data_IF_519820856849
#
_entry.id   IF_519820856849
#
_cell.length_a   1.000
_cell.length_b   1.000
_cell.length_c   1.000
_cell.angle_alpha   90.00
_cell.angle_beta   90.00
_cell.angle_gamma   90.00
#
_symmetry.space_group_name_H-M   'P 1'
#
loop_
_entity.id
_entity.type
_entity.pdbx_description
1 polymer ?
#
# COMPACT_ATOMS: atom_id res chain seq x y z
N UNK A 1 -7.22 -16.62 -36.31
CA UNK A 1 -6.96 -15.51 -34.71
C UNK A 1 -6.78 -16.96 -33.80
N UNK A 2 -5.85 -16.97 -33.44
CA UNK A 2 -5.51 -18.10 -31.90
C UNK A 2 -6.77 -17.52 -31.12
N UNK A 3 -7.13 -18.48 -30.53
CA UNK A 3 -8.22 -18.49 -29.47
C UNK A 3 -7.39 -18.01 -28.38
N UNK A 4 -7.92 -16.75 -28.03
CA UNK A 4 -7.77 -15.50 -26.85
C UNK A 4 -8.11 -16.05 -25.49
N UNK A 5 -7.06 -16.70 -24.89
CA UNK A 5 -7.36 -16.92 -23.49
C UNK A 5 -8.52 -15.88 -22.87
N UNK A 6 -9.60 -16.77 -22.36
CA UNK A 6 -10.49 -15.84 -21.54
C UNK A 6 -10.10 -16.66 -19.69
N UNK A 7 -9.98 -15.62 -19.30
CA UNK A 7 -9.56 -15.67 -18.15
C UNK A 7 -10.68 -15.35 -17.37
N UNK A 8 -11.05 -16.40 -15.68
CA UNK A 8 -12.04 -15.78 -14.37
C UNK A 8 -11.48 -14.53 -13.75
N UNK A 9 -10.91 -14.22 -13.90
CA UNK A 9 -9.97 -13.18 -13.21
C UNK A 9 -9.00 -12.60 -13.51
N UNK A 10 -9.02 -10.70 -13.63
CA UNK A 10 -7.33 -10.61 -13.99
C UNK A 10 -7.38 -9.80 -12.44
N UNK A 11 -5.83 -9.65 -12.43
CA UNK A 11 -5.21 -8.72 -11.36
C UNK A 11 -4.42 -7.46 -11.75
N UNK A 12 -4.87 -6.45 -11.27
CA UNK A 12 -4.59 -5.22 -11.83
C UNK A 12 -3.15 -4.62 -10.64
N UNK A 13 -2.11 -5.08 -10.51
CA UNK A 13 -1.00 -4.40 -9.90
C UNK A 13 -0.59 -5.60 -9.31
N UNK A 14 0.30 -6.06 -9.22
CA UNK A 14 1.15 -7.25 -8.62
C UNK A 14 2.11 -6.88 -7.34
N UNK A 15 1.57 -5.90 -6.44
CA UNK A 15 2.14 -5.63 -5.31
C UNK A 15 1.64 -6.92 -3.69
N UNK A 16 1.85 -6.36 -2.80
CA UNK A 16 1.55 -7.66 -1.87
C UNK A 16 -0.01 -7.99 -2.04
N UNK A 17 -0.88 -7.49 -2.26
CA UNK A 17 -2.18 -7.52 -1.84
C UNK A 17 -2.66 -8.03 -3.35
N UNK A 18 -2.58 -7.61 -4.54
CA UNK A 18 -2.58 -8.54 -5.41
C UNK A 18 -1.74 -9.93 -6.06
N UNK A 19 -1.05 -10.42 -5.06
CA UNK A 19 0.16 -11.46 -5.01
C UNK A 19 -1.01 -12.38 -4.23
N UNK A 20 -1.53 -12.13 -2.94
CA UNK A 20 -2.35 -12.73 -2.07
C UNK A 20 -4.13 -12.85 -2.96
N UNK A 21 -4.55 -11.90 -3.41
CA UNK A 21 -5.48 -12.10 -4.52
C UNK A 21 -5.25 -13.02 -5.23
N UNK A 22 -4.22 -12.90 -6.17
CA UNK A 22 -3.78 -14.28 -6.77
C UNK A 22 -3.52 -15.63 -6.65
N UNK A 23 -2.38 -15.51 -5.55
CA UNK A 23 -2.61 -16.93 -4.78
C UNK A 23 -3.90 -17.40 -4.39
N UNK A 24 -4.92 -17.16 -3.72
CA UNK A 24 -6.12 -17.38 -2.97
C UNK A 24 -7.14 -17.59 -4.88
N UNK A 25 -7.33 -16.87 -6.03
CA UNK A 25 -8.34 -17.24 -6.54
C UNK A 25 -7.76 -18.23 -7.24
N UNK A 26 -5.94 -18.53 -7.51
CA UNK A 26 -5.59 -19.65 -8.27
C UNK A 26 -5.84 -20.97 -7.13
N UNK A 27 -5.56 -20.80 -5.99
CA UNK A 27 -6.00 -22.09 -5.25
C UNK A 27 -7.24 -22.24 -4.88
N UNK A 28 -8.46 -21.34 -5.47
CA UNK A 28 -9.86 -21.86 -5.53
C UNK A 28 -9.95 -22.64 -7.01
N UNK A 29 -9.18 -22.54 -7.54
CA UNK A 29 -9.00 -23.34 -8.97
C UNK A 29 -9.45 -22.46 -10.51
N UNK A 30 -9.54 -21.16 -9.88
CA UNK A 30 -10.02 -20.28 -11.27
C UNK A 30 -8.73 -19.54 -11.81
N UNK A 31 -8.94 -19.37 -13.23
CA UNK A 31 -7.93 -19.34 -14.24
C UNK A 31 -7.51 -17.76 -14.20
N UNK A 32 -6.49 -17.41 -13.48
CA UNK A 32 -6.11 -15.85 -12.99
C UNK A 32 -5.54 -15.24 -13.51
N UNK A 33 -4.66 -13.90 -13.95
CA UNK A 33 -3.60 -13.59 -14.57
C UNK A 33 -3.48 -12.60 -13.87
N UNK A 34 -2.04 -12.03 -12.95
CA UNK A 34 -1.66 -10.99 -12.15
C UNK A 34 -0.55 -10.37 -13.55
N UNK A 35 -1.39 -8.62 -13.41
CA UNK A 35 -0.50 -7.55 -14.52
C UNK A 35 0.35 -6.89 -13.44
N UNK A 36 1.64 -7.00 -13.48
CA UNK A 36 2.63 -5.65 -12.86
C UNK A 36 3.40 -4.37 -13.82
N UNK A 37 2.96 -3.23 -13.77
CA UNK A 37 3.78 -2.42 -14.80
C UNK A 37 4.99 -2.65 -14.67
N UNK A 38 5.71 -2.61 -13.54
CA UNK A 38 7.01 -2.81 -13.73
C UNK A 38 7.59 -3.58 -13.26
N UNK A 39 8.70 -4.68 -12.67
CA UNK A 39 9.50 -6.05 -12.28
C UNK A 39 8.17 -5.98 -10.98
N UNK A 40 8.23 -7.44 -10.73
CA UNK A 40 7.36 -7.77 -9.94
C UNK A 40 8.67 -7.43 -8.20
N UNK A 41 8.34 -7.33 -7.33
CA UNK A 41 9.52 -6.99 -6.36
C UNK A 41 9.91 -5.60 -6.28
N UNK A 42 9.47 -4.92 -6.85
CA UNK A 42 10.34 -3.21 -7.24
C UNK A 42 10.17 -2.32 -6.44
N UNK A 43 10.52 -1.21 -6.02
CA UNK A 43 10.61 -0.08 -5.15
C UNK A 43 9.27 1.33 -5.63
N UNK A 44 8.92 0.87 -6.69
CA UNK A 44 8.11 1.97 -7.49
C UNK A 44 6.94 2.37 -6.66
N UNK A 45 6.25 1.70 -5.48
CA UNK A 45 5.35 1.68 -4.85
C UNK A 45 5.74 1.99 -3.27
N UNK A 46 4.72 1.21 -2.97
CA UNK A 46 4.61 0.94 -1.21
C UNK A 46 5.26 -0.31 -0.31
N UNK A 47 5.68 -1.10 -1.33
CA UNK A 47 6.23 -2.22 -0.83
C UNK A 47 8.08 -2.62 -0.84
N UNK A 48 8.57 -1.49 -0.94
CA UNK A 48 9.32 -1.32 -1.24
C UNK A 48 10.63 -1.17 0.04
N UNK A 49 10.55 -2.46 1.02
CA UNK A 49 11.17 -2.38 2.39
C UNK A 49 11.79 -4.34 2.58
N UNK A 50 12.53 -4.18 3.98
CA UNK A 50 13.03 -5.41 4.50
C UNK A 50 11.58 -5.90 5.05
N UNK A 51 10.78 -4.92 6.15
CA UNK A 51 10.21 -4.95 7.23
C UNK A 51 8.60 -4.37 7.39
N UNK A 52 7.84 -4.55 7.89
CA UNK A 52 6.53 -3.99 8.00
C UNK A 52 6.23 -4.75 9.97
N UNK A 53 5.41 -3.64 9.69
CA UNK A 53 4.56 -4.38 11.45
C UNK A 53 3.71 -5.16 11.10
N UNK A 54 3.55 -6.68 12.23
CA UNK A 54 2.50 -7.10 11.87
C UNK A 54 2.12 -6.62 13.26
N UNK A 55 0.56 -6.04 13.32
CA UNK A 55 0.09 -5.44 14.91
C UNK A 55 -1.34 -5.85 15.15
N UNK A 56 -1.74 -5.97 16.35
CA UNK A 56 -2.92 -6.04 17.07
C UNK A 56 -3.83 -5.45 17.55
N UNK A 57 -2.70 -4.70 18.22
CA UNK A 57 -3.22 -3.74 19.02
C UNK A 57 -4.15 -1.97 18.68
N UNK A 58 -5.36 -2.44 18.35
CA UNK A 58 -6.51 -1.48 17.71
C UNK A 58 -7.05 -1.06 18.69
N UNK A 59 -7.56 0.05 18.50
CA UNK A 59 -8.53 0.75 19.41
C UNK A 59 -9.91 0.79 19.03
N UNK A 60 -9.80 0.49 17.87
CA UNK A 60 -11.31 0.24 16.98
C UNK A 60 -11.87 -0.96 17.22
N UNK A 61 -12.95 -1.43 17.70
CA UNK A 61 -13.45 -2.99 17.62
C UNK A 61 -13.17 -3.58 16.22
N UNK A 62 -13.89 -2.68 15.16
CA UNK A 62 -14.01 -3.63 14.12
C UNK A 62 -12.28 -3.84 13.72
N UNK A 63 -11.41 -3.11 13.73
CA UNK A 63 -10.23 -3.48 13.21
C UNK A 63 -9.43 -4.23 13.95
N UNK A 64 -9.59 -3.99 15.67
CA UNK A 64 -9.15 -5.54 15.99
C UNK A 64 -10.18 -6.66 15.78
N UNK A 65 -11.08 -6.44 16.00
CA UNK A 65 -11.55 -7.83 15.17
C UNK A 65 -10.73 -8.78 14.18
N UNK A 66 -10.52 -7.46 12.85
CA UNK A 66 -10.00 -7.52 11.67
C UNK A 66 -8.93 -8.28 11.84
N UNK A 67 -7.85 -7.66 13.18
CA UNK A 67 -6.69 -8.10 13.34
C UNK A 67 -6.23 -9.36 13.68
N UNK A 68 -7.23 -9.65 15.21
CA UNK A 68 -7.79 -11.11 15.57
C UNK A 68 -7.89 -12.03 14.44
N UNK A 69 -8.58 -12.05 13.45
CA UNK A 69 -8.98 -12.57 11.89
C UNK A 69 -7.68 -12.78 11.26
N UNK A 70 -6.68 -11.58 10.95
CA UNK A 70 -5.94 -11.70 10.26
C UNK A 70 -4.43 -12.32 10.74
N UNK A 71 -4.99 -12.94 11.63
CA UNK A 71 -3.28 -13.51 12.65
C UNK A 71 -3.80 -15.16 12.14
N UNK A 72 -4.55 -15.92 12.06
CA UNK A 72 -5.58 -16.80 11.52
C UNK A 72 -4.96 -17.30 9.95
N UNK A 73 -4.98 -15.74 9.25
CA UNK A 73 -4.84 -15.82 8.11
C UNK A 73 -3.47 -15.95 7.48
N UNK A 74 -2.84 -15.65 8.57
CA UNK A 74 -1.24 -15.65 8.36
C UNK A 74 -0.95 -16.72 8.73
N UNK A 75 -1.12 -17.42 9.63
CA UNK A 75 -1.09 -19.18 10.18
C UNK A 75 -1.41 -19.82 9.22
N UNK A 76 -2.55 -19.94 8.15
CA UNK A 76 -2.85 -20.49 7.03
C UNK A 76 -1.65 -20.57 6.05
N UNK A 77 -0.73 -19.09 5.47
CA UNK A 77 -0.55 -18.67 4.72
C UNK A 77 1.18 -19.15 4.76
N UNK A 78 1.57 -19.39 6.36
CA UNK A 78 2.79 -20.15 6.82
C UNK A 78 3.07 -21.32 6.51
N UNK A 79 1.84 -21.52 6.89
CA UNK A 79 1.08 -23.50 6.80
C UNK A 79 1.71 -24.23 5.42
N UNK A 80 0.89 -22.78 4.02
CA UNK A 80 1.11 -23.74 3.21
C UNK A 80 2.23 -23.20 2.36
N UNK A 81 2.78 -21.89 3.01
CA UNK A 81 4.22 -21.65 2.09
C UNK A 81 5.38 -22.43 2.85
N UNK A 82 5.18 -23.36 3.75
CA UNK A 82 5.86 -24.30 4.90
C UNK A 82 7.22 -23.18 5.37
N UNK A 83 7.49 -21.84 5.54
CA UNK A 83 8.14 -21.32 5.83
C UNK A 83 7.75 -20.44 6.70
N UNK A 84 8.42 -19.92 8.01
CA UNK A 84 7.84 -18.84 8.84
C UNK A 84 8.06 -17.34 7.67
N UNK A 85 7.09 -16.17 7.90
CA UNK A 85 7.21 -15.14 7.17
C UNK A 85 6.88 -14.10 8.18
N UNK A 86 7.01 -14.05 9.19
CA UNK A 86 6.65 -13.20 10.44
C UNK A 86 8.22 -14.05 11.48
N UNK A 87 8.35 -12.55 11.96
CA UNK A 87 8.95 -12.71 13.43
C UNK A 87 8.09 -12.30 14.27
N UNK A 88 7.88 -12.87 15.31
CA UNK A 88 6.89 -12.74 16.74
C UNK A 88 7.55 -12.13 17.39
N UNK A 89 8.21 -11.01 17.74
CA UNK A 89 9.09 -10.68 18.85
C UNK A 89 8.37 -9.57 19.54
N UNK A 90 6.97 -9.62 19.60
CA UNK A 90 6.30 -8.27 19.96
C UNK A 90 6.20 -7.10 19.40
N UNK A 91 5.61 -6.17 20.64
CA UNK A 91 5.54 -4.49 19.94
C UNK A 91 5.22 -3.88 21.44
N UNK A 92 5.78 -3.10 21.28
CA UNK A 92 6.32 -1.66 23.03
C UNK A 92 5.58 -0.48 21.77
N UNK A 93 4.45 -0.05 22.39
CA UNK A 93 4.06 1.19 22.55
C UNK A 93 3.91 1.89 23.40
N UNK A 94 4.68 3.28 23.20
CA UNK A 94 4.95 3.81 24.53
C UNK A 94 4.67 5.41 23.85
N UNK A 95 4.82 6.13 25.52
CA UNK A 95 4.54 7.53 25.20
C UNK A 95 3.76 8.06 26.27
N UNK A 96 3.15 9.09 25.94
CA UNK A 96 1.75 9.94 26.20
C UNK A 96 0.73 9.35 26.32
N UNK A 97 0.48 8.77 27.82
CA UNK A 97 -0.87 8.29 27.92
C UNK A 97 -2.05 9.31 27.61
N UNK A 98 -2.02 10.77 27.21
CA UNK A 98 -3.13 11.69 27.16
C UNK A 98 -3.11 11.86 25.95
N UNK A 99 -2.74 11.48 24.78
CA UNK A 99 -2.45 11.68 23.11
C UNK A 99 -4.03 11.31 22.52
N UNK A 100 -4.73 11.93 22.20
CA UNK A 100 -5.81 12.29 21.88
C UNK A 100 -5.89 11.34 20.39
N UNK A 101 -6.99 11.09 20.17
CA UNK A 101 -7.23 9.62 19.42
C UNK A 101 -7.13 10.17 17.76
N UNK A 102 -6.80 11.64 17.48
CA UNK A 102 -5.87 11.93 16.38
C UNK A 102 -5.10 11.40 15.59
N UNK A 103 -4.50 10.38 16.12
CA UNK A 103 -3.08 9.69 15.79
C UNK A 103 -3.36 9.01 14.33
N UNK A 104 -2.78 8.51 12.99
CA UNK A 104 -3.14 7.12 12.31
C UNK A 104 -3.28 6.15 13.23
N UNK A 105 -2.50 5.96 14.75
CA UNK A 105 -2.21 4.61 15.38
C UNK A 105 -3.33 4.43 16.37
N UNK A 106 -4.02 5.64 16.62
CA UNK A 106 -5.05 5.64 17.91
C UNK A 106 -4.80 6.13 18.90
N UNK A 107 -4.94 5.78 20.15
CA UNK A 107 -3.98 6.17 21.29
C UNK A 107 -3.34 4.64 22.08
N UNK A 108 -2.61 5.64 22.77
CA UNK A 108 -1.78 4.48 23.60
C UNK A 108 -2.44 3.21 24.65
N UNK A 109 -3.72 4.05 24.85
CA UNK A 109 -4.43 2.73 25.75
C UNK A 109 -5.81 2.56 25.29
N UNK A 110 -6.01 3.23 24.02
CA UNK A 110 -7.45 2.63 23.09
C UNK A 110 -7.38 0.95 23.33
N UNK A 111 -6.12 0.63 22.88
CA UNK A 111 -6.30 -1.15 22.49
C UNK A 111 -6.78 -2.09 23.53
N UNK A 112 -6.72 -1.77 24.94
CA UNK A 112 -6.68 -2.23 26.21
C UNK A 112 -8.25 -2.89 26.33
N UNK A 113 -8.79 -2.43 25.81
CA UNK A 113 -10.41 -2.96 25.94
C UNK A 113 -10.88 -3.87 24.95
N UNK A 114 -10.18 -3.76 24.06
CA UNK A 114 -9.90 -4.93 22.71
C UNK A 114 -9.21 -6.37 23.12
N UNK A 115 -8.05 -5.96 23.53
CA UNK A 115 -6.96 -6.94 23.98
C UNK A 115 -7.75 -7.65 25.06
N UNK A 116 -8.60 -7.28 26.06
CA UNK A 116 -9.40 -7.59 27.07
C UNK A 116 -10.08 -8.30 26.35
N UNK A 117 -10.94 -8.15 25.66
CA UNK A 117 -12.08 -8.37 25.06
C UNK A 117 -11.84 -10.09 23.84
N UNK A 118 -10.33 -9.68 23.48
CA UNK A 118 -10.22 -10.98 22.33
C UNK A 118 -8.75 -11.75 23.38
N UNK A 119 -8.67 -11.55 25.07
CA UNK A 119 -7.90 -13.04 25.20
C UNK A 119 -6.76 -12.57 24.81
N UNK A 120 -6.01 -11.00 24.41
CA UNK A 120 -4.63 -11.13 23.97
C UNK A 120 -4.10 -10.50 25.01
N UNK A 121 -2.66 -10.87 25.10
CA UNK A 121 -1.61 -10.80 26.16
C UNK A 121 -0.95 -9.60 26.58
N UNK A 122 -0.57 -8.85 27.26
CA UNK A 122 -0.11 -7.70 26.95
C UNK A 122 0.44 -7.24 28.77
N UNK A 123 0.84 -6.25 28.89
CA UNK A 123 2.01 -6.17 29.67
C UNK A 123 1.83 -4.69 29.75
N UNK A 124 1.75 -3.76 31.10
CA UNK A 124 2.16 -2.11 31.10
C UNK A 124 3.08 -2.19 31.57
N UNK A 125 3.93 -0.98 30.79
CA UNK A 125 5.55 -0.53 31.46
C UNK A 125 5.54 0.44 31.79
N UNK A 126 6.07 0.72 33.06
CA UNK A 126 6.44 1.97 33.43
C UNK A 126 7.89 2.56 32.98
N UNK A 127 8.05 3.90 32.60
CA UNK A 127 9.15 4.71 31.87
C UNK A 127 10.56 4.04 32.44
N UNK A 128 10.66 3.55 33.53
CA UNK A 128 11.84 2.41 34.28
C UNK A 128 11.76 1.24 33.75
N UNK A 129 10.75 0.89 33.11
CA UNK A 129 11.22 -0.58 32.90
C UNK A 129 11.47 -0.53 31.61
N UNK A 130 10.74 0.41 30.52
CA UNK A 130 11.17 0.39 29.43
C UNK A 130 12.68 1.06 29.60
N UNK A 131 13.57 2.01 30.17
CA UNK A 131 14.99 2.08 29.88
C UNK A 131 15.40 1.30 30.58
N UNK A 132 15.20 0.61 31.42
CA UNK A 132 15.63 -1.05 32.02
C UNK A 132 16.19 -1.77 30.82
N UNK A 133 15.12 -1.94 30.19
CA UNK A 133 15.03 -3.25 28.93
C UNK A 133 15.10 -3.24 27.63
N UNK A 134 14.57 -1.42 26.91
CA UNK A 134 14.91 -0.87 25.95
C UNK A 134 16.55 0.12 25.52
N UNK A 135 16.82 0.35 24.59
CA UNK A 135 18.42 0.98 24.57
C UNK A 135 17.48 2.10 24.43
N UNK A 136 16.49 3.17 25.42
CA UNK A 136 16.43 4.48 25.46
C UNK A 136 16.36 4.99 26.41
N UNK A 137 16.67 6.64 26.64
CA UNK A 137 16.87 7.22 27.53
C UNK A 137 16.33 8.73 27.60
N UNK A 138 16.01 9.10 28.50
CA UNK A 138 15.26 10.49 28.70
C UNK A 138 14.27 10.74 28.24
N UNK A 139 13.48 9.48 28.81
CA UNK A 139 11.93 9.68 28.35
C UNK A 139 11.02 9.91 29.33
N UNK A 140 9.87 11.13 29.55
CA UNK A 140 9.23 12.04 30.20
C UNK A 140 9.05 11.33 31.35
N UNK A 141 8.90 12.20 32.67
CA UNK A 141 8.74 10.69 33.86
C UNK A 141 7.37 10.10 33.79
N UNK A 142 6.36 10.73 33.23
CA UNK A 142 4.56 10.73 33.59
C UNK A 142 4.46 9.40 32.10
N UNK A 143 5.11 9.10 31.22
CA UNK A 143 4.53 8.29 29.87
C UNK A 143 4.64 7.07 30.54
N UNK A 144 4.50 5.93 29.77
CA UNK A 144 3.99 4.89 29.92
C UNK A 144 4.03 3.93 28.62
N UNK A 145 4.60 2.76 28.29
CA UNK A 145 4.34 1.71 27.94
C UNK A 145 3.41 0.55 28.06
N UNK A 146 2.53 0.07 26.99
CA UNK A 146 2.12 -1.31 26.73
C UNK A 146 2.80 -2.19 25.66
N UNK A 147 3.20 -3.41 25.86
CA UNK A 147 3.71 -4.34 25.60
C UNK A 147 2.83 -5.41 25.17
N UNK A 148 2.75 -6.10 24.07
CA UNK A 148 2.22 -7.39 23.69
C UNK A 148 2.89 -8.35 22.59
N UNK A 149 3.56 -9.25 23.21
CA UNK A 149 4.39 -10.33 22.30
C UNK A 149 3.37 -10.37 21.02
N UNK A 150 2.15 -10.98 21.04
CA UNK A 150 1.73 -11.48 20.11
C UNK A 150 1.54 -10.71 18.62
N UNK A 151 2.56 -9.90 18.50
CA UNK A 151 3.32 -8.70 17.51
C UNK A 151 4.29 -8.84 17.10
N UNK A 152 4.48 -8.87 16.01
CA UNK A 152 6.20 -9.06 15.22
C UNK A 152 6.62 -8.07 13.83
N UNK A 153 7.56 -8.79 13.27
CA UNK A 153 7.73 -8.07 11.91
C UNK A 153 7.64 -9.25 10.48
N UNK A 154 6.96 -8.67 9.83
CA UNK A 154 6.88 -9.05 7.99
C UNK A 154 7.63 -8.83 7.84
N UNK A 155 9.10 -10.26 7.08
CA UNK A 155 9.53 -10.35 6.14
C UNK A 155 9.03 -10.03 5.03
N UNK A 156 8.85 -8.48 4.25
CA UNK A 156 8.03 -8.31 3.40
C UNK A 156 8.84 -8.92 1.95
N UNK A 157 10.06 -8.77 1.81
CA UNK A 157 11.39 -9.65 0.57
C UNK A 157 10.39 -11.17 0.63
N UNK A 158 10.82 -12.02 1.74
CA UNK A 158 10.05 -13.14 1.24
C UNK A 158 8.66 -13.25 1.48
N UNK A 159 8.01 -12.35 1.82
CA UNK A 159 6.46 -12.53 2.01
C UNK A 159 5.90 -12.47 -0.14
N UNK A 160 6.94 -11.64 -0.61
CA UNK A 160 6.01 -11.21 -2.16
C UNK A 160 6.77 -12.44 -2.91
N UNK A 161 7.68 -13.08 -2.47
CA UNK A 161 8.21 -14.13 -3.52
C UNK A 161 7.50 -15.09 -2.49
N UNK A 162 7.20 -15.62 -1.65
CA UNK A 162 6.06 -16.71 -1.46
C UNK A 162 4.79 -16.97 -2.13
N UNK A 163 4.18 -15.48 -1.89
CA UNK A 163 2.91 -14.90 -3.02
C UNK A 163 2.63 -15.31 -3.93
N UNK A 164 3.99 -14.89 -4.73
CA UNK A 164 4.33 -15.23 -6.28
C UNK A 164 4.55 -16.35 -6.77
N UNK A 165 5.25 -17.06 -5.74
CA UNK A 165 5.58 -18.34 -6.02
C UNK A 165 4.44 -19.39 -5.80
N UNK A 166 3.37 -19.75 -4.58
CA UNK A 166 2.19 -19.97 -4.24
C UNK A 166 1.63 -19.81 -6.02
N UNK A 167 0.74 -18.57 -5.89
CA UNK A 167 0.19 -18.19 -7.28
C UNK A 167 0.25 -19.01 -8.20
N UNK A 168 1.67 -19.26 -8.46
CA UNK A 168 2.11 -19.58 -10.60
C UNK A 168 1.89 -21.39 -9.58
N UNK A 169 2.33 -21.85 -8.45
CA UNK A 169 2.26 -23.15 -8.11
C UNK A 169 0.76 -23.97 -8.30
N UNK A 170 -0.04 -22.95 -7.89
CA UNK A 170 -2.00 -22.91 -8.13
C UNK A 170 -2.22 -22.47 -9.48
N UNK A 171 -1.42 -22.63 -10.18
CA UNK A 171 -1.19 -21.91 -11.75
C UNK A 171 -2.18 -20.31 -12.19
N UNK A 172 -1.10 -19.65 -11.32
CA UNK A 172 -1.72 -18.42 -11.97
C UNK A 172 -0.34 -17.50 -12.91
N UNK A 173 -1.08 -17.16 -14.18
CA UNK A 173 -0.25 -16.46 -15.00
C UNK A 173 0.25 -15.16 -14.25
N UNK A 174 1.29 -14.85 -14.67
CA UNK A 174 1.67 -13.67 -13.98
C UNK A 174 3.25 -12.89 -14.71
N UNK A 175 2.43 -11.37 -15.27
CA UNK A 175 3.32 -11.08 -16.17
C UNK A 175 3.67 -9.53 -15.74
N UNK A 176 4.74 -8.95 -15.39
CA UNK A 176 5.74 -7.80 -15.62
C UNK A 176 5.58 -7.11 -16.53
N UNK A 177 5.99 -5.92 -16.36
CA UNK A 177 6.33 -5.21 -17.33
C UNK A 177 4.81 -4.84 -18.45
N UNK A 178 3.83 -4.71 -17.30
CA UNK A 178 2.28 -4.80 -18.04
C UNK A 178 1.73 -3.77 -17.64
N UNK A 179 1.21 -2.77 -18.46
CA UNK A 179 1.09 -1.57 -17.79
C UNK A 179 -0.83 -1.57 -17.91
N UNK A 180 -1.75 -1.84 -17.58
CA UNK A 180 -2.87 -1.59 -17.47
C UNK A 180 -2.86 -0.31 -18.30
N UNK A 181 -3.68 0.26 -18.99
CA UNK A 181 -3.99 1.87 -19.17
C UNK A 181 -5.70 1.96 -19.73
N UNK A 182 -6.52 0.94 -20.10
CA UNK A 182 -7.81 0.86 -20.13
C UNK A 182 -8.61 -0.18 -20.01
N UNK A 183 -9.46 -0.11 -19.24
CA UNK A 183 -10.73 -1.51 -18.95
C UNK A 183 -11.74 -1.24 -19.33
N UNK A 184 -12.48 -1.98 -20.32
CA UNK A 184 -13.94 -1.61 -20.59
C UNK A 184 -14.77 -2.88 -21.14
N UNK A 185 -16.07 -3.30 -20.71
CA UNK A 185 -16.56 -4.43 -21.15
C UNK A 185 -16.67 -4.50 -22.37
N UNK A 186 -16.50 -5.51 -23.05
CA UNK A 186 -16.89 -5.69 -24.44
C UNK A 186 -18.36 -5.19 -25.11
N UNK A 187 -18.42 -5.15 -26.59
CA UNK A 187 -19.50 -4.70 -26.91
C UNK A 187 -20.31 -6.00 -26.99
N UNK A 188 -19.63 -7.06 -27.48
CA UNK A 188 -20.78 -8.25 -27.44
C UNK A 188 -21.31 -8.88 -26.58
N UNK A 189 -20.34 -8.85 -25.23
CA UNK A 189 -20.96 -9.36 -24.33
C UNK A 189 -20.42 -8.41 -22.92
N UNK A 190 -21.59 -7.76 -22.26
CA UNK A 190 -20.83 -7.05 -21.28
C UNK A 190 -20.66 -7.75 -19.98
N UNK A 191 -20.80 -9.12 -20.21
CA UNK A 191 -20.37 -9.99 -19.02
C UNK A 191 -18.69 -10.65 -19.49
N UNK A 192 -17.98 -9.69 -20.06
CA UNK A 192 -16.30 -9.96 -20.19
C UNK A 192 -15.89 -8.48 -20.44
N UNK A 193 -14.92 -8.31 -19.64
CA UNK A 193 -14.12 -7.65 -20.05
C UNK A 193 -13.00 -7.26 -20.80
N UNK A 194 -12.59 -6.19 -21.42
CA UNK A 194 -11.20 -6.15 -21.87
C UNK A 194 -10.42 -5.33 -21.36
N UNK A 195 -9.15 -5.64 -20.89
CA UNK A 195 -8.34 -5.42 -20.40
C UNK A 195 -6.70 -5.01 -21.21
N UNK A 196 -6.96 -3.53 -21.73
CA UNK A 196 -5.98 -2.84 -22.24
C UNK A 196 -4.76 -2.52 -22.04
N UNK A 197 -3.74 -2.86 -22.09
CA UNK A 197 -2.50 -2.49 -21.82
C UNK A 197 -1.02 -1.93 -22.79
N UNK A 198 0.05 -1.78 -21.99
CA UNK A 198 1.30 -2.11 -23.03
C UNK A 198 2.39 -2.90 -22.24
N UNK A 199 3.29 -3.92 -22.80
CA UNK A 199 3.83 -4.31 -22.84
C UNK A 199 5.46 -3.75 -23.68
N UNK A 200 6.79 -2.93 -22.70
CA UNK A 200 7.67 -2.50 -23.67
C UNK A 200 7.11 -1.16 -24.63
N UNK A 201 6.23 -0.21 -24.46
CA UNK A 201 5.20 0.14 -25.34
C UNK A 201 4.11 -0.50 -26.60
N UNK A 202 4.31 -2.11 -26.47
CA UNK A 202 3.37 -2.54 -27.74
C UNK A 202 1.95 -2.70 -26.87
N UNK A 203 1.09 -2.36 -27.56
CA UNK A 203 -0.35 -2.60 -26.64
C UNK A 203 -0.26 -4.23 -27.16
N UNK A 204 -0.90 -4.23 -25.30
CA UNK A 204 -1.21 -5.66 -25.62
C UNK A 204 -3.06 -5.72 -24.88
N UNK A 205 -3.68 -6.93 -25.04
CA UNK A 205 -5.27 -7.27 -25.12
C UNK A 205 -5.57 -8.07 -24.20
N UNK A 206 -6.31 -8.69 -22.91
CA UNK A 206 -6.89 -9.28 -22.17
C UNK A 206 -8.30 -9.91 -21.96
N UNK A 207 -8.63 -10.88 -21.95
CA UNK A 207 -10.56 -11.04 -21.68
C UNK A 207 -10.26 -11.63 -20.31
N UNK A 208 -11.33 -10.89 -19.31
CA UNK A 208 -11.69 -11.48 -18.25
C UNK A 208 -13.32 -11.36 -17.74
N UNK A 209 -13.62 -12.04 -17.31
CA UNK A 209 -15.22 -12.31 -16.68
C UNK A 209 -14.80 -10.84 -15.59
N UNK A 210 -13.74 -11.10 -14.09
CA UNK A 210 -14.04 -10.31 -13.32
C UNK A 210 -12.36 -9.40 -13.55
N UNK A 211 -12.37 -8.60 -12.61
CA UNK A 211 -11.11 -7.74 -12.50
C UNK A 211 -11.15 -7.43 -10.71
N UNK A 212 -9.83 -7.65 -10.31
CA UNK A 212 -9.18 -6.56 -8.90
C UNK A 212 -8.71 -5.81 -9.16
N UNK A 213 -8.50 -4.22 -8.98
CA UNK A 213 -7.88 -3.47 -8.83
C UNK A 213 -7.01 -3.30 -7.50
N UNK A 214 -5.27 -3.34 -7.40
CA UNK A 214 -4.55 -3.51 -6.32
C UNK A 214 -3.54 -2.42 -6.32
N UNK A 215 -3.54 -1.80 -7.27
CA UNK A 215 -2.24 -0.80 -7.90
C UNK A 215 -2.39 0.34 -7.17
N UNK A 216 -2.68 0.48 -5.88
CA UNK A 216 -2.15 1.22 -4.62
C UNK A 216 -1.98 2.40 -5.38
N UNK A 217 -1.05 3.39 -5.13
CA UNK A 217 -1.13 4.75 -5.39
C UNK A 217 -1.46 5.24 -6.74
N UNK A 218 -1.23 4.04 -8.08
CA UNK A 218 -1.24 4.37 -9.35
C UNK A 218 -2.90 4.08 -9.77
N UNK A 219 -4.03 3.53 -8.79
CA UNK A 219 -5.29 3.46 -9.25
C UNK A 219 -5.83 4.55 -9.56
N UNK A 220 -5.85 5.46 -9.67
CA UNK A 220 -6.44 6.35 -10.38
C UNK A 220 -5.56 6.23 -12.08
N UNK A 221 -4.75 5.72 -12.16
CA UNK A 221 -4.01 5.87 -13.85
C UNK A 221 -5.08 4.55 -14.54
N UNK A 222 -5.69 3.81 -13.38
CA UNK A 222 -6.34 2.58 -13.96
C UNK A 222 -8.10 3.66 -14.09
N UNK A 223 -8.39 3.95 -13.22
CA UNK A 223 -9.95 4.30 -13.22
C UNK A 223 -10.50 5.63 -13.83
N UNK A 224 -9.53 6.64 -13.65
CA UNK A 224 -9.98 7.60 -14.87
C UNK A 224 -9.63 7.35 -15.90
N UNK A 225 -9.02 6.56 -17.12
CA UNK A 225 -9.48 6.46 -18.05
C UNK A 225 -10.20 5.72 -18.81
N UNK A 226 -10.70 4.14 -17.60
CA UNK A 226 -11.58 3.35 -17.82
C UNK A 226 -12.86 3.30 -17.29
N UNK A 227 -13.39 4.62 -16.30
CA UNK A 227 -14.30 5.01 -15.53
C UNK A 227 -14.81 6.35 -15.23
N UNK A 228 -14.16 7.29 -15.84
CA UNK A 228 -13.99 8.66 -15.60
C UNK A 228 -13.67 9.26 -14.36
N UNK A 229 -13.78 8.02 -13.00
CA UNK A 229 -13.65 8.62 -12.05
C UNK A 229 -12.21 8.61 -11.17
N UNK A 230 -11.88 9.45 -9.98
CA UNK A 230 -10.89 9.36 -9.34
C UNK A 230 -11.04 9.16 -8.13
N UNK A 231 -9.82 8.60 -7.41
CA UNK A 231 -10.38 8.41 -5.94
C UNK A 231 -9.54 10.09 -5.52
N UNK A 232 -9.99 10.51 -4.49
CA UNK A 232 -9.44 11.67 -3.75
C UNK A 232 -8.02 11.07 -3.01
N UNK A 233 -7.60 11.08 -3.30
CA UNK A 233 -5.96 10.40 -2.88
C UNK A 233 -5.56 11.73 -2.00
N UNK A 234 -4.84 11.46 -0.96
CA UNK A 234 -3.01 12.00 -0.71
C UNK A 234 -2.20 11.01 -0.14
N UNK A 235 -1.50 10.94 -1.05
CA UNK A 235 -0.42 9.52 -0.77
C UNK A 235 1.24 10.71 -0.47
N UNK A 236 1.51 10.14 0.74
CA UNK A 236 2.64 10.33 1.66
C UNK A 236 3.44 10.28 1.21
N UNK A 237 4.19 10.56 0.93
CA UNK A 237 6.33 10.12 0.41
C UNK A 237 6.73 9.99 1.84
N UNK A 238 6.99 8.75 2.34
CA UNK A 238 7.65 7.92 3.69
C UNK A 238 8.90 8.38 3.70
N UNK A 239 9.56 8.21 4.35
CA UNK A 239 10.68 8.18 4.70
C UNK A 239 11.31 7.44 5.60
N UNK A 240 11.97 6.28 5.46
CA UNK A 240 12.60 5.80 6.77
C UNK A 240 14.01 5.44 6.64
N UNK A 241 14.97 5.67 7.88
CA UNK A 241 16.09 5.59 8.03
C UNK A 241 16.98 4.05 9.02
N UNK A 242 17.73 3.39 8.23
CA UNK A 242 18.37 2.80 8.75
C UNK A 242 19.49 3.12 9.13
N UNK A 243 20.21 3.12 10.80
CA UNK A 243 20.54 3.31 11.40
C UNK A 243 22.14 2.26 12.27
N UNK A 244 23.10 2.45 12.04
CA UNK A 244 24.17 1.28 12.88
C UNK A 244 24.09 1.81 14.17
N UNK A 245 24.15 0.37 14.95
CA UNK A 245 24.03 0.07 16.07
C UNK A 245 25.52 -0.51 17.02
N UNK A 246 25.83 -0.19 18.03
CA UNK A 246 27.02 -0.77 18.45
C UNK A 246 27.02 -2.07 18.81
N UNK A 247 28.09 -2.49 17.87
CA UNK A 247 28.14 -4.44 18.15
C UNK A 247 29.03 -4.77 19.24
N UNK A 248 28.57 -6.03 19.47
CA UNK A 248 29.37 -6.88 20.54
C UNK A 248 28.37 -7.54 21.80
N UNK A 249 29.28 -8.03 22.72
CA UNK A 249 28.21 -8.73 23.95
C UNK A 249 27.74 -7.52 24.33
N UNK A 250 27.64 -6.65 24.48
CA UNK A 250 27.32 -5.08 24.99
C UNK A 250 26.96 -3.76 24.79
N UNK A 251 26.50 -5.23 23.22
CA UNK A 251 26.06 -3.77 22.05
C UNK A 251 24.56 -3.28 21.91
N UNK A 252 23.96 -2.60 21.51
CA UNK A 252 22.75 -2.44 21.60
C UNK A 252 21.52 -3.36 20.68
N UNK A 253 20.51 -3.42 21.61
CA UNK A 253 19.74 -4.86 20.77
C UNK A 253 18.05 -4.28 21.04
N UNK A 254 17.75 -3.86 20.69
CA UNK A 254 15.84 -3.77 20.22
C UNK A 254 15.05 -4.52 20.53
N UNK A 255 14.54 -5.13 21.59
CA UNK A 255 13.51 -6.44 22.23
C UNK A 255 12.87 -6.91 21.15
N UNK A 256 12.06 -5.99 20.74
CA UNK A 256 11.17 -6.07 19.65
C UNK A 256 10.93 -4.91 18.64
N UNK A 257 10.31 -4.83 17.92
CA UNK A 257 9.74 -3.41 16.92
C UNK A 257 8.98 -2.62 18.16
N UNK A 258 8.81 -1.13 17.93
CA UNK A 258 8.42 -0.42 18.55
C UNK A 258 7.64 0.71 18.12
N UNK A 259 6.68 1.25 18.61
CA UNK A 259 5.73 2.50 18.48
C UNK A 259 6.06 3.52 19.82
N UNK A 260 6.29 5.20 19.23
CA UNK A 260 6.10 6.34 20.49
C UNK A 260 5.19 7.22 20.11
N UNK A 261 4.45 7.20 21.20
CA UNK A 261 3.24 8.06 21.23
C UNK A 261 3.43 9.66 22.04
N UNK A 262 3.58 10.85 20.89
CA UNK A 262 3.83 12.30 21.86
C UNK A 262 3.23 13.26 21.23
N UNK A 263 3.48 14.32 21.77
CA UNK A 263 2.29 15.31 20.90
C UNK A 263 3.27 16.02 19.85
N UNK A 264 2.20 16.50 18.68
CA UNK A 264 2.80 17.27 17.56
C UNK A 264 3.53 18.50 18.42
N UNK A 265 5.11 18.95 17.80
CA UNK A 265 5.20 19.71 18.13
C UNK A 265 5.67 20.84 17.05
N UNK A 266 5.14 22.06 17.00
CA UNK A 266 5.23 22.91 15.98
C UNK A 266 4.47 22.87 14.22
N UNK A 267 3.35 21.77 14.60
CA UNK A 267 2.40 20.90 13.86
C UNK A 267 2.99 19.85 13.04
N UNK A 268 4.52 19.54 13.50
CA UNK A 268 5.06 18.04 12.76
C UNK A 268 5.08 16.88 13.79
N UNK A 269 4.36 16.22 13.24
CA UNK A 269 4.06 15.01 13.94
C UNK A 269 5.25 14.31 14.98
N UNK A 270 5.30 13.60 15.98
CA UNK A 270 6.17 13.37 16.89
C UNK A 270 6.18 11.90 17.17
N UNK A 271 5.18 11.31 16.16
CA UNK A 271 5.17 9.41 16.28
C UNK A 271 6.11 9.14 15.79
N UNK A 272 6.76 7.94 16.83
CA UNK A 272 8.11 7.35 15.70
C UNK A 272 7.73 6.12 15.87
N UNK A 273 8.39 5.29 15.25
CA UNK A 273 8.22 3.58 14.98
C UNK A 273 10.05 3.45 14.77
N UNK A 274 9.77 1.60 15.16
CA UNK A 274 11.49 1.09 14.77
C UNK A 274 11.19 -0.38 14.75
N UNK A 275 11.93 -0.75 14.20
CA UNK A 275 12.51 -2.11 13.77
C UNK A 275 13.64 -2.32 14.65
N UNK A 276 13.84 -3.34 15.28
CA UNK A 276 14.96 -4.19 16.15
C UNK A 276 15.85 -4.39 14.68
N UNK A 277 17.19 -4.77 14.89
CA UNK A 277 18.11 -5.83 13.94
C UNK A 277 17.36 -6.89 13.24
N UNK A 278 17.32 -7.19 12.14
CA UNK A 278 16.16 -8.49 11.80
C UNK A 278 17.08 -9.44 10.92
N UNK A 279 16.91 -10.43 11.34
CA UNK A 279 17.35 -11.93 10.91
C UNK A 279 17.78 -12.09 10.10
N UNK A 280 17.32 -11.42 8.89
CA UNK A 280 17.50 -11.32 7.20
C UNK A 280 17.96 -9.82 6.56
N UNK A 281 18.20 -9.17 7.91
CA UNK A 281 18.56 -7.70 7.35
C UNK A 281 20.32 -7.97 7.54
N UNK A 282 21.17 -6.52 7.21
CA UNK A 282 22.06 -6.57 7.97
C UNK A 282 22.49 -6.35 9.41
N UNK A 283 23.43 -7.13 9.87
CA UNK A 283 23.28 -7.28 11.52
C UNK A 283 23.96 -5.62 12.08
N UNK A 284 23.34 -6.10 13.27
CA UNK A 284 23.63 -4.32 13.91
C UNK A 284 23.02 -3.02 13.23
N UNK A 285 22.31 -3.32 12.35
CA UNK A 285 21.92 -2.39 11.52
C UNK A 285 19.61 -2.24 12.07
N UNK A 286 19.12 -0.98 12.70
CA UNK A 286 18.09 -0.67 13.29
C UNK A 286 17.33 0.47 12.54
N UNK A 287 16.16 -0.05 11.90
CA UNK A 287 15.02 0.71 11.33
C UNK A 287 14.14 2.14 12.43
N UNK A 288 14.79 3.53 12.04
CA UNK A 288 13.33 4.03 12.77
C UNK A 288 13.31 4.93 12.07
N UNK A 289 11.98 5.71 12.05
CA UNK A 289 11.41 6.26 11.17
C UNK A 289 10.36 7.42 12.34
N UNK A 290 10.36 8.58 11.63
CA UNK A 290 9.38 9.37 11.79
C UNK A 290 7.77 8.70 11.37
N UNK A 291 6.57 8.88 11.85
CA UNK A 291 5.48 8.84 11.11
C UNK A 291 4.66 9.64 11.10
N UNK A 292 5.28 10.67 9.61
CA UNK A 292 5.15 11.32 8.52
C UNK A 292 5.41 11.67 7.42
N UNK A 293 4.93 12.45 6.72
CA UNK A 293 5.61 13.13 5.18
C UNK A 293 5.74 13.98 5.39
N UNK A 294 6.80 15.05 5.12
CA UNK A 294 7.25 16.77 4.60
C UNK A 294 6.47 17.07 3.38
N UNK A 295 6.15 15.62 2.67
CA UNK A 295 5.77 15.75 1.34
C UNK A 295 4.46 14.71 0.89
N UNK A 296 3.45 15.86 0.55
CA UNK A 296 2.24 15.14 -0.14
C UNK A 296 1.94 15.06 -1.46
N UNK A 297 1.84 13.82 -2.23
CA UNK A 297 1.47 14.22 -3.12
C UNK A 297 0.07 13.94 -3.81
N UNK A 298 -0.43 14.19 -5.05
CA UNK A 298 -1.90 13.49 -5.31
C UNK A 298 -1.74 12.46 -6.43
N UNK A 299 -0.69 12.59 -6.88
CA UNK A 299 -0.43 11.34 -7.86
C UNK A 299 1.04 10.79 -8.25
N UNK A 300 1.29 9.49 -8.16
CA UNK A 300 2.32 9.07 -8.24
C UNK A 300 3.40 9.18 -9.08
N UNK A 301 2.72 9.80 -10.36
CA UNK A 301 3.77 10.23 -11.03
C UNK A 301 4.49 11.91 -10.87
N UNK A 302 3.83 12.41 -10.17
CA UNK A 302 4.58 13.36 -8.68
C UNK A 302 5.74 13.36 -7.87
N UNK A 303 5.86 11.79 -7.53
CA UNK A 303 7.40 11.11 -7.27
C UNK A 303 8.45 12.00 -7.51
N UNK A 304 9.29 12.11 -5.81
CA UNK A 304 10.70 12.48 -6.67
C UNK A 304 11.45 11.03 -6.00
N UNK A 305 11.29 10.41 -7.02
CA UNK A 305 12.18 8.53 -6.33
C UNK A 305 13.73 9.23 -5.86
N UNK A 306 14.32 10.03 -6.20
CA UNK A 306 15.96 9.86 -5.58
C UNK A 306 16.12 11.41 -4.64
N UNK A 307 15.06 11.81 -4.19
CA UNK A 307 14.53 13.13 -3.03
C UNK A 307 14.20 12.56 -1.86
N UNK A 308 15.49 12.36 -1.30
CA UNK A 308 14.81 11.99 0.23
C UNK A 308 14.53 13.24 1.20
N UNK A 309 13.08 13.09 1.88
CA UNK A 309 13.09 15.00 3.04
C UNK A 309 14.57 15.14 3.83
N UNK A 310 14.73 15.89 3.87
CA UNK A 310 16.25 16.29 4.53
C UNK A 310 15.59 16.20 5.87
N UNK A 311 14.00 16.91 6.34
CA UNK A 311 13.69 17.79 7.39
C UNK A 311 12.91 15.98 7.89
N UNK A 312 12.71 15.08 7.20
CA UNK A 312 12.13 13.49 8.00
C UNK A 312 13.05 12.90 8.56
N UNK A 313 14.25 13.04 7.79
CA UNK A 313 15.96 11.98 8.00
C UNK A 313 16.14 12.96 9.48
N UNK A 314 16.09 14.53 9.62
CA UNK A 314 16.38 15.10 10.69
C UNK A 314 15.53 15.01 11.86
N UNK A 315 14.50 14.44 12.06
CA UNK A 315 13.26 14.61 13.18
C UNK A 315 13.88 13.25 13.19
N UNK A 316 14.29 12.14 12.42
CA UNK A 316 14.44 10.68 13.26
C UNK A 316 15.92 11.04 13.82
N UNK A 317 16.85 11.81 13.30
CA UNK A 317 18.09 11.74 14.23
C UNK A 317 18.20 12.29 15.27
N UNK A 318 17.04 13.35 15.19
CA UNK A 318 16.97 14.22 16.24
C UNK A 318 16.36 13.43 17.79
N UNK A 319 15.31 12.37 17.38
CA UNK A 319 14.41 11.26 18.38
C UNK A 319 16.05 10.35 18.74
N UNK A 320 16.43 9.66 17.69
CA UNK A 320 17.91 8.68 17.98
C UNK A 320 19.07 9.61 18.89
N UNK A 321 19.18 10.82 19.08
CA UNK A 321 20.34 11.24 19.57
C UNK A 321 19.93 11.80 20.92
N UNK A 322 18.60 12.23 21.16
CA UNK A 322 17.95 12.54 22.19
C UNK A 322 17.76 11.34 23.14
N UNK A 323 17.06 10.47 22.64
CA UNK A 323 16.00 9.36 23.17
C UNK A 323 16.82 8.04 23.28
N UNK A 324 17.65 7.89 22.55
CA UNK A 324 18.40 6.44 21.98
C UNK A 324 19.66 6.04 22.70
N UNK A 325 19.98 4.94 23.09
CA UNK A 325 21.45 4.44 23.47
C UNK A 325 22.02 3.96 22.23
N UNK A 326 23.45 3.99 22.05
CA UNK A 326 24.36 2.96 21.49
C UNK A 326 24.09 2.88 19.75
N UNK A 327 23.23 4.03 19.09
CA UNK A 327 22.82 4.07 17.67
C UNK A 327 23.20 5.23 17.63
N UNK A 328 24.13 5.20 15.68
CA UNK A 328 24.38 6.83 15.75
C UNK A 328 23.85 7.32 15.23
N UNK A 329 23.46 8.54 15.44
CA UNK A 329 22.38 9.78 14.63
C UNK A 329 22.99 10.72 13.69
N UNK A 330 24.13 10.25 13.42
CA UNK A 330 24.99 11.19 12.66
C UNK A 330 24.81 10.60 10.89
N UNK A 331 25.44 9.50 10.84
CA UNK A 331 25.25 9.48 9.96
C UNK A 331 24.45 7.83 9.98
N UNK A 332 23.06 8.00 8.47
CA UNK A 332 22.36 6.55 8.57
C UNK A 332 23.39 5.82 7.72
N UNK A 333 23.00 4.42 7.85
CA UNK A 333 23.70 3.36 6.90
C UNK A 333 22.67 3.29 5.85
N UNK A 334 21.63 3.54 5.90
CA UNK A 334 20.95 3.95 4.51
C UNK A 334 19.77 3.98 4.97
N UNK A 335 19.03 4.67 3.95
CA UNK A 335 17.66 5.96 4.08
C UNK A 335 16.52 5.06 2.47
N UNK A 336 15.74 5.00 2.65
CA UNK A 336 14.31 4.57 1.68
C UNK A 336 13.22 5.63 1.88
N UNK A 337 12.95 5.44 0.80
CA UNK A 337 11.02 6.19 0.66
C UNK A 337 10.10 5.30 0.01
N UNK A 338 8.90 5.26 0.25
CA UNK A 338 7.93 4.71 -0.21
C UNK A 338 6.60 5.28 0.09
N UNK A 339 5.69 5.36 -0.44
CA UNK A 339 4.66 5.78 -0.91
C UNK A 339 3.82 5.01 0.35
N UNK A 340 2.38 5.59 0.92
CA UNK A 340 1.57 5.67 1.67
C UNK A 340 -0.07 6.30 1.18
N UNK A 341 -0.35 5.67 0.13
CA UNK A 341 -1.90 6.26 -0.22
C UNK A 341 -2.82 6.13 0.92
N UNK A 342 -3.24 7.38 0.96
CA UNK A 342 -4.53 7.83 2.10
C UNK A 342 -5.78 7.85 1.35
N UNK A 343 -6.92 7.90 1.79
CA UNK A 343 -8.06 8.69 1.76
C UNK A 343 -7.92 9.60 2.96
N UNK A 344 -9.74 10.40 3.04
CA UNK A 344 -9.83 11.43 4.02
C UNK A 344 -9.73 11.25 5.24
N UNK A 345 -9.82 9.86 5.96
CA UNK A 345 -9.98 9.11 6.90
C UNK A 345 -8.74 8.27 7.04
N UNK A 346 -7.89 8.08 6.59
CA UNK A 346 -6.79 7.07 6.31
C UNK A 346 -7.28 5.59 6.84
N UNK A 347 -8.30 5.21 6.13
CA UNK A 347 -8.82 3.78 5.99
C UNK A 347 -8.95 3.80 4.51
N UNK A 348 -8.60 1.80 4.60
CA UNK A 348 -9.16 1.18 3.59
C UNK A 348 -9.86 1.69 2.96
N UNK A 349 -9.88 1.16 1.10
CA UNK A 349 -11.01 1.15 0.34
C UNK A 349 -10.53 -0.02 0.06
N UNK A 350 -12.38 -0.75 0.43
CA UNK A 350 -11.99 -2.52 -0.14
C UNK A 350 -13.96 -2.53 -0.67
N UNK A 351 -13.57 -2.64 -1.95
CA UNK A 351 -15.53 -2.35 -2.43
C UNK A 351 -15.30 -2.88 -3.83
N UNK A 352 -16.80 -3.42 -4.46
CA UNK A 352 -17.41 -3.00 -5.59
C UNK A 352 -16.94 -1.75 -6.23
N UNK A 353 -16.70 -1.83 -7.12
CA UNK A 353 -16.73 -0.42 -8.33
C UNK A 353 -18.47 -0.34 -8.32
N UNK A 354 -19.00 1.03 -7.94
CA UNK A 354 -20.58 1.34 -7.87
C UNK A 354 -20.93 0.97 -9.31
N UNK A 355 -22.17 0.17 -9.62
CA UNK A 355 -23.15 -0.44 -11.17
C UNK A 355 -22.78 0.94 -12.11
N UNK A 356 -23.08 2.33 -11.53
CA UNK A 356 -22.96 3.46 -12.29
C UNK A 356 -22.07 3.88 -13.11
N UNK A 357 -20.85 3.10 -12.72
CA UNK A 357 -19.47 3.52 -13.33
C UNK A 357 -18.78 2.37 -14.29
N UNK A 358 -19.88 1.44 -14.21
CA UNK A 358 -18.95 -0.25 -15.01
C UNK A 358 -19.81 -0.24 -16.84
N UNK A 359 -19.96 1.38 -16.78
CA UNK A 359 -20.26 1.39 -18.51
C UNK A 359 -20.97 0.49 -19.49
N UNK A 360 -22.15 -0.19 -18.48
CA UNK A 360 -22.60 -1.08 -18.97
C UNK A 360 -22.43 -2.34 -18.60
N UNK A 361 -21.56 -2.97 -17.91
CA UNK A 361 -20.45 -4.01 -17.22
C UNK A 361 -21.61 -4.77 -16.19
N UNK A 362 -21.77 -6.11 -16.03
CA UNK A 362 -22.36 -6.88 -14.98
C UNK A 362 -21.89 -6.18 -13.41
N UNK A 363 -22.17 -6.23 -12.68
CA UNK A 363 -22.36 -6.27 -11.19
C UNK A 363 -21.48 -6.77 -10.71
N UNK A 364 -20.86 -6.23 -9.31
CA UNK A 364 -19.73 -7.34 -8.50
C UNK A 364 -18.81 -7.64 -9.72
N UNK A 365 -18.44 -7.04 -10.27
CA UNK A 365 -16.79 -7.39 -11.63
C UNK A 365 -16.31 -6.80 -11.33
N UNK A 366 -16.16 -6.14 -10.69
CA UNK A 366 -14.82 -5.24 -10.45
C UNK A 366 -14.31 -4.69 -9.63
N UNK A 367 -13.74 -5.57 -8.39
CA UNK A 367 -13.55 -5.13 -6.71
C UNK A 367 -12.02 -4.20 -6.70
N UNK A 368 -12.21 -3.39 -5.88
CA UNK A 368 -10.95 -2.32 -6.15
C UNK A 368 -10.39 -2.48 -4.24
N UNK A 369 -8.92 -2.90 -4.35
CA UNK A 369 -8.56 -2.37 -3.12
C UNK A 369 -7.24 -0.92 -2.85
N UNK A 370 -7.09 -0.22 -2.30
CA UNK A 370 -5.84 0.54 -1.96
C UNK A 370 -6.06 1.09 -0.45
N UNK A 371 -4.73 1.33 0.25
CA UNK A 371 -4.09 1.48 1.29
C UNK A 371 -2.51 1.55 1.41
N UNK A 372 -2.08 2.40 2.50
CA UNK A 372 -0.77 2.55 2.45
C UNK A 372 -0.23 1.75 3.69
N UNK A 373 -0.85 1.43 5.04
CA UNK A 373 -0.44 0.49 5.94
C UNK A 373 -1.02 -0.74 5.68
N UNK A 374 -1.47 -1.35 4.98
CA UNK A 374 -2.64 -2.72 4.92
C UNK A 374 -1.31 -3.58 5.36
N UNK A 375 -0.20 -3.68 5.25
CA UNK A 375 0.46 -5.03 4.79
C UNK A 375 0.35 -6.15 5.70
N UNK A 376 0.16 -5.86 7.02
CA UNK A 376 -0.30 -7.03 8.13
C UNK A 376 -1.65 -7.72 7.89
N UNK A 377 -2.32 -7.20 7.12
CA UNK A 377 -3.90 -7.69 6.86
C UNK A 377 -3.86 -8.33 5.02
N UNK A 378 -2.07 -8.31 4.85
CA UNK A 378 -2.02 -9.11 3.26
C UNK A 378 -2.78 -10.26 3.01
N UNK A 379 -3.14 -11.58 3.79
CA UNK A 379 -3.12 -12.73 3.68
C UNK A 379 -5.10 -12.27 3.86
N UNK A 380 -5.41 -11.70 5.11
CA UNK A 380 -6.98 -11.46 4.79
C UNK A 380 -7.48 -10.73 3.63
N UNK A 381 -6.74 -9.98 3.03
CA UNK A 381 -7.32 -9.00 1.99
C UNK A 381 -7.41 -9.98 0.68
N UNK A 382 -6.17 -11.25 0.71
CA UNK A 382 -6.15 -11.88 -0.64
C UNK A 382 -7.19 -12.85 -0.33
N UNK A 383 -8.07 -13.42 0.64
CA UNK A 383 -8.78 -14.09 0.61
C UNK A 383 -10.54 -13.06 0.38
N UNK A 384 -10.13 -11.56 1.35
CA UNK A 384 -11.51 -11.01 0.83
C UNK A 384 -11.39 -10.78 -0.42
N UNK A 385 -10.91 -10.36 -1.26
CA UNK A 385 -10.86 -10.04 -2.69
C UNK A 385 -10.94 -11.48 -3.65
N UNK A 386 -10.76 -12.06 -3.34
CA UNK A 386 -10.90 -13.88 -3.74
C UNK A 386 -12.29 -14.17 -3.96
N UNK A 387 -12.80 -14.05 -2.75
CA UNK A 387 -14.13 -14.21 -2.40
C UNK A 387 -15.47 -13.25 -2.34
N UNK A 388 -15.13 -11.91 -2.63
CA UNK A 388 -15.70 -10.86 -3.48
C UNK A 388 -15.87 -11.42 -5.04
N UNK A 389 -14.91 -11.70 -5.75
CA UNK A 389 -15.08 -11.85 -7.59
C UNK A 389 -15.63 -13.20 -7.70
N UNK A 390 -15.35 -14.27 -6.80
CA UNK A 390 -15.65 -15.42 -6.97
C UNK A 390 -17.11 -16.14 -6.13
N UNK A 391 -17.39 -15.24 -5.26
CA UNK A 391 -18.63 -15.47 -4.62
C UNK A 391 -19.84 -14.43 -4.46
N UNK A 392 -19.16 -13.20 -5.08
CA UNK A 392 -19.86 -12.03 -5.10
C UNK A 392 -20.09 -11.63 -3.60
N UNK A 393 -19.13 -11.48 -2.52
CA UNK A 393 -19.34 -11.25 -1.12
C UNK A 393 -17.92 -11.60 -0.16
N UNK A 394 -17.66 -10.71 0.61
CA UNK A 394 -16.92 -11.26 1.98
C UNK A 394 -17.49 -10.69 3.06
N UNK A 395 -16.90 -11.36 4.30
CA UNK A 395 -17.50 -11.09 5.60
C UNK A 395 -16.36 -9.80 5.56
N UNK A 396 -14.92 -9.28 5.35
CA UNK A 396 -14.39 -8.45 5.29
C UNK A 396 -14.40 -7.03 4.27
N UNK A 397 -15.13 -7.59 3.81
CA UNK A 397 -15.33 -6.40 2.73
C UNK A 397 -17.00 -5.42 3.62
N UNK A 398 -16.39 -4.37 4.99
CA UNK A 398 -16.55 -3.96 5.80
C UNK A 398 -17.53 -2.46 5.27
N UNK A 399 -18.68 -2.20 5.96
CA UNK A 399 -18.97 -0.69 5.19
C UNK A 399 -18.08 0.49 5.60
N UNK A 400 -17.05 0.20 6.88
CA UNK A 400 -16.13 0.64 7.05
C UNK A 400 -14.94 1.39 5.78
N UNK A 401 -14.89 -0.06 4.86
CA UNK A 401 -14.38 0.17 4.19
C UNK A 401 -14.86 0.65 2.58
N UNK A 402 -16.06 0.85 3.05
CA UNK A 402 -17.04 1.04 1.28
C UNK A 402 -16.26 1.97 0.77
N UNK A 403 -16.35 1.99 -0.81
CA UNK A 403 -16.27 3.52 -1.74
C UNK A 403 -16.26 4.41 -1.72
N UNK A 404 -17.56 4.39 -1.04
CA UNK A 404 -19.00 5.18 -0.84
C UNK A 404 -19.24 5.76 0.38
N UNK A 405 -18.40 5.49 1.45
CA UNK A 405 -18.60 5.74 2.71
C UNK A 405 -18.82 7.36 2.94
N UNK A 406 -19.59 7.95 3.65
CA UNK A 406 -19.23 9.48 3.68
C UNK A 406 -18.34 10.15 4.13
N UNK A 407 -17.90 10.89 3.78
CA UNK A 407 -16.71 11.92 4.28
C UNK A 407 -17.31 13.03 5.39
N UNK A 408 -16.24 13.14 6.41
CA UNK A 408 -16.36 14.44 7.23
C UNK A 408 -17.07 15.52 6.58
N UNK A 409 -17.84 16.46 7.55
CA UNK A 409 -17.90 17.77 7.06
C UNK A 409 -16.60 18.73 7.02
N UNK A 410 -16.30 19.32 5.34
CA UNK A 410 -15.19 19.75 4.90
C UNK A 410 -14.70 19.18 4.28
N UNK A 411 -14.74 17.93 4.19
CA UNK A 411 -13.55 16.66 3.27
C UNK A 411 -14.12 16.19 2.29
N UNK A 412 -13.52 15.94 0.47
CA UNK A 412 -13.77 15.89 -0.20
C UNK A 412 -14.58 14.37 -0.14
N UNK A 413 -15.37 13.35 -1.03
CA UNK A 413 -15.82 12.45 -0.79
C UNK A 413 -14.44 11.19 -1.66
N UNK A 414 -14.52 10.10 -1.16
CA UNK A 414 -13.77 9.19 -2.11
C UNK A 414 -13.53 9.34 -2.97
N UNK A 415 -15.05 8.78 -3.66
CA UNK A 415 -14.70 9.21 -5.29
C UNK A 415 -15.04 10.24 -5.96
N UNK A 416 -14.00 10.58 -6.57
CA UNK A 416 -14.30 11.85 -7.48
C UNK A 416 -14.62 12.02 -9.04
N UNK A 417 -15.40 12.60 -9.29
CA UNK A 417 -16.13 12.63 -10.67
C UNK A 417 -15.80 13.59 -11.54
N UNK A 418 -14.42 13.14 -12.32
CA UNK A 418 -13.82 14.38 -13.35
C UNK A 418 -14.72 14.61 -14.11
N UNK A 419 -15.39 15.93 -13.77
CA UNK A 419 -15.96 16.58 -14.72
C UNK A 419 -15.20 17.38 -16.08
N UNK A 420 -14.00 16.07 -16.83
CA UNK A 420 -14.05 16.55 -17.97
C UNK A 420 -14.80 17.70 -18.53
N UNK A 421 -14.59 18.20 -19.20
CA UNK A 421 -14.98 18.85 -20.63
C UNK A 421 -15.27 18.28 -21.68
N UNK A 422 -17.27 17.61 -21.68
CA UNK A 422 -17.42 16.97 -23.02
C UNK A 422 -17.59 18.02 -24.40
N UNK A 423 -16.41 19.08 -24.06
CA UNK A 423 -16.29 19.83 -25.39
C UNK A 423 -14.77 19.68 -25.87
N UNK A 424 -14.44 18.99 -26.24
CA UNK A 424 -13.43 19.46 -27.49
C UNK A 424 -12.57 17.78 -28.01
N UNK A 425 -13.57 16.84 -27.91
CA UNK A 425 -13.01 15.69 -28.50
C UNK A 425 -13.92 15.18 -29.46
N UNK A 426 -13.98 16.49 -30.75
CA UNK A 426 -14.76 16.42 -31.70
C UNK A 426 -13.95 16.52 -32.88
N UNK A 427 -12.53 16.43 -33.11
CA UNK A 427 -12.49 16.88 -34.25
C UNK A 427 -11.05 15.99 -34.27
N UNK A 428 -10.72 15.22 -34.51
CA UNK A 428 -9.74 13.99 -34.67
C UNK A 428 -10.28 12.60 -35.35
N UNK A 429 -11.21 12.39 -36.23
CA UNK A 429 -11.78 11.50 -37.20
C UNK A 429 -12.06 11.92 -38.03
N UNK A 430 -11.72 12.76 -38.73
CA UNK A 430 -12.05 13.05 -40.35
C UNK A 430 -10.84 13.30 -41.20
N UNK A 431 -9.99 12.90 -41.76
CA UNK A 431 -8.85 13.13 -42.50
C UNK A 431 -8.16 12.40 -43.06
N UNK A 432 -8.79 11.07 -43.19
CA UNK A 432 -7.68 9.86 -44.22
C UNK A 432 -8.97 9.81 -45.28
N UNK A 433 -8.97 10.11 -46.49
CA UNK A 433 -9.47 9.87 -47.68
C UNK A 433 -9.22 10.64 -48.61
N UNK A 434 -8.95 10.20 -49.81
CA UNK A 434 -7.29 10.15 -50.89
C UNK A 434 -7.72 11.62 -51.73
N UNK A 435 -6.85 11.88 -52.30
CA UNK A 435 -6.74 12.95 -53.73
C UNK A 435 -4.98 13.08 -53.91
N UNK A 436 -4.27 12.72 -54.82
CA UNK A 436 -4.68 12.43 -56.15
C UNK A 436 -3.59 13.36 -57.05
N UNK A 437 -2.83 13.23 -57.46
CA UNK A 437 -1.94 13.47 -58.63
C UNK A 437 -2.27 15.48 -59.34
N UNK A 438 -1.21 16.09 -58.49
CA UNK A 438 -0.03 16.19 -59.99
C UNK A 438 0.59 17.30 -59.59
N UNK A 439 1.72 17.10 -60.88
CA UNK A 439 3.09 18.04 -60.52
C UNK A 439 2.79 19.49 -61.57
N UNK A 440 3.40 20.27 -60.83
CA UNK A 440 3.60 21.19 -61.54
C UNK A 440 4.73 22.63 -60.72
N UNK A 441 6.19 22.85 -60.83
CA UNK A 441 7.22 23.43 -61.17
C UNK A 441 6.62 24.62 -60.33
N UNK A 442 7.49 25.43 -59.46
CA UNK A 442 8.76 25.32 -59.34
C UNK A 442 9.20 27.30 -58.53
N UNK A 443 9.97 27.53 -57.92
CA UNK A 443 10.86 28.97 -57.90
C UNK A 443 10.11 29.60 -57.19
N UNK A 444 10.92 29.86 -55.75
CA UNK A 444 11.60 30.94 -55.67
C UNK A 444 11.14 32.13 -54.38
N UNK A 445 11.92 32.47 -53.74
CA UNK A 445 11.57 33.61 -52.74
C UNK A 445 10.88 33.58 -51.69
N UNK A 446 10.87 33.93 -50.39
CA UNK A 446 12.25 34.49 -49.66
C UNK A 446 11.76 34.96 -48.19
N UNK A 447 13.13 34.90 -48.14
CA UNK A 447 13.22 34.22 -45.84
C UNK A 447 12.47 36.38 -45.69
N UNK A 448 11.57 36.06 -44.34
CA UNK A 448 11.72 37.07 -43.59
C UNK A 448 12.14 36.91 -42.06
N UNK A 449 12.62 36.72 -41.36
CA UNK A 449 12.34 36.98 -39.98
C UNK A 449 12.25 38.18 -38.92
N UNK A 450 11.29 37.59 -38.04
CA UNK A 450 11.12 38.63 -36.51
C UNK A 450 10.27 37.80 -35.90
N UNK A 451 11.12 36.94 -34.88
CA UNK A 451 11.85 37.52 -33.40
C UNK A 451 10.38 38.25 -32.93
N UNK A 452 9.56 38.07 -32.03
CA UNK A 452 9.85 37.42 -30.36
C UNK A 452 9.09 36.68 -30.22
#
# INVERSE_FOLDING_TARGET
>A
MSDLKLYDVIIVGGGPVGLAAGYEVAKAGANVMILEQNNFFNQAGSSGDLARMFRTMYTEDFMAELATKAMKHWDALEKDAGVSLRWMGGLLNFGDKNMGGDTPEGTLLGPIDNLDKFDMHYKKLSVKDIEDQYPFKNLKKDWMGLFAPDNGVINVQLLLRTLYSLARDYGADAKQHTEVKQIRPTDKDKSIWEVHGTVHDNPVTYFTKKIIITSGSYVNHVLKPSFGISLGLEIWEMVATYFNTNAGPNGTIFPSMWFQFAPSVNKRSRLFYGFPALPWGPPNVVRIAVDAATRTIKDPSERQTHVLSPEDIKDTQDFVRDHVVGVDPTVPASTVSCLQTNVFDNMFVLDFLPKKYLNGGAEKTIAIFTAGWAMKFVPTLGKALSEMVLKGDSEYKLKEFAITRPAPAGKEEIIQENCGSAGEVKMAAMLFQASGCEQAQGSSCGRRVFVW
#
